data_IF_127025141213
#
_entry.id   IF_127025141213
#
_cell.length_a   1.000
_cell.length_b   1.000
_cell.length_c   1.000
_cell.angle_alpha   90.00
_cell.angle_beta   90.00
_cell.angle_gamma   90.00
#
_symmetry.space_group_name_H-M   'P 1'
#
loop_
_entity.id
_entity.type
_entity.pdbx_description
1 polymer ?
#
# COMPACT_ATOMS: atom_id res chain seq x y z
N UNK A 1 -12.18 -0.47 3.48
CA UNK A 1 -11.98 -0.33 4.37
C UNK A 1 -13.23 1.22 4.65
N UNK A 2 -14.42 1.07 4.48
CA UNK A 2 -15.05 1.86 4.88
C UNK A 2 -15.05 1.95 6.59
N UNK A 3 -14.09 3.20 6.79
CA UNK A 3 -14.00 3.70 8.58
C UNK A 3 -12.68 3.30 8.84
N UNK A 4 -11.60 2.67 7.87
CA UNK A 4 -9.98 2.75 7.91
C UNK A 4 -9.87 3.59 7.50
N UNK A 5 -9.34 4.73 7.89
CA UNK A 5 -8.44 5.80 6.85
C UNK A 5 -7.30 5.67 7.05
N UNK A 6 -6.24 5.72 5.50
CA UNK A 6 -5.08 5.47 5.42
C UNK A 6 -4.20 7.02 5.34
N UNK A 7 -3.07 6.27 5.45
CA UNK A 7 -1.99 7.60 4.55
C UNK A 7 -1.30 6.98 3.52
N UNK A 8 -1.04 7.86 2.55
CA UNK A 8 -0.16 6.97 1.00
C UNK A 8 1.04 8.21 1.29
N UNK A 9 2.06 7.60 0.66
CA UNK A 9 3.54 8.20 0.53
C UNK A 9 4.15 7.33 -1.03
N UNK A 10 3.85 8.62 -1.38
CA UNK A 10 4.75 8.47 -3.42
C UNK A 10 5.25 9.43 -3.78
N UNK A 11 6.05 9.49 -4.35
CA UNK A 11 6.23 10.61 -5.47
C UNK A 11 5.87 11.09 -6.18
N UNK A 12 4.56 10.31 -6.74
CA UNK A 12 3.38 11.20 -7.82
C UNK A 12 2.20 11.61 -6.77
N UNK A 13 1.82 11.01 -5.52
CA UNK A 13 1.17 11.47 -4.53
C UNK A 13 0.98 11.01 -2.72
N UNK A 14 1.19 12.30 -2.29
CA UNK A 14 0.99 12.03 -1.45
C UNK A 14 -0.05 12.26 0.21
N UNK A 15 -0.80 11.60 1.10
CA UNK A 15 -1.57 12.02 1.19
C UNK A 15 -1.78 11.41 2.87
N UNK A 16 -2.16 12.51 3.79
CA UNK A 16 -2.23 11.98 4.91
C UNK A 16 -4.15 11.82 5.08
N UNK A 17 -4.69 10.98 5.05
CA UNK A 17 -6.09 10.73 4.91
C UNK A 17 -7.13 11.70 3.52
N UNK A 18 -7.27 12.76 3.67
CA UNK A 18 -7.77 13.39 2.95
C UNK A 18 -6.77 14.68 2.51
N UNK A 19 -5.58 14.69 3.35
CA UNK A 19 -5.30 16.08 3.02
C UNK A 19 -4.01 15.57 2.32
N UNK A 20 -3.45 16.42 1.05
CA UNK A 20 -2.26 16.71 0.36
C UNK A 20 -1.25 16.96 1.25
N UNK A 21 -0.07 16.05 0.85
CA UNK A 21 0.99 16.19 1.56
C UNK A 21 1.92 16.60 0.63
N UNK A 22 2.75 18.41 0.63
CA UNK A 22 3.88 18.54 0.11
C UNK A 22 4.96 18.31 0.52
N UNK A 23 5.64 17.32 0.31
CA UNK A 23 6.79 16.60 0.41
C UNK A 23 8.21 16.38 -0.40
N UNK A 24 9.40 16.90 -0.13
CA UNK A 24 10.25 16.98 -0.73
C UNK A 24 10.77 15.67 -1.21
N UNK A 25 10.80 15.29 -2.34
CA UNK A 25 11.47 13.82 -3.18
C UNK A 25 12.68 13.58 -3.46
N UNK A 26 13.15 12.63 -3.23
CA UNK A 26 13.59 11.47 -2.51
C UNK A 26 13.35 11.64 -1.32
N UNK A 27 12.26 11.04 -0.16
CA UNK A 27 12.65 11.09 1.39
C UNK A 27 13.64 10.45 1.96
N UNK A 28 13.98 10.95 2.84
CA UNK A 28 15.07 10.65 3.75
C UNK A 28 14.89 9.83 4.85
N UNK A 29 15.35 9.09 5.75
CA UNK A 29 14.57 8.30 6.98
C UNK A 29 14.03 9.27 8.00
N UNK A 30 14.57 10.40 7.87
CA UNK A 30 13.59 11.20 9.14
C UNK A 30 12.36 11.86 8.56
N UNK A 31 12.48 12.07 6.94
CA UNK A 31 11.32 12.54 6.10
C UNK A 31 10.29 11.73 6.60
N UNK A 32 10.69 10.39 5.98
CA UNK A 32 9.43 9.41 6.38
C UNK A 32 9.02 8.99 8.06
N UNK A 33 9.96 9.36 8.49
CA UNK A 33 9.25 9.48 10.40
C UNK A 33 8.86 9.93 10.69
N UNK A 34 8.81 11.61 10.20
CA UNK A 34 7.80 12.85 10.16
C UNK A 34 6.72 12.21 9.76
N UNK A 35 6.22 11.96 8.25
CA UNK A 35 5.40 11.92 7.82
C UNK A 35 4.62 10.82 8.28
N UNK A 36 5.32 9.43 8.74
CA UNK A 36 4.37 8.59 9.21
C UNK A 36 3.47 9.42 10.56
N UNK A 37 4.49 9.79 11.43
CA UNK A 37 3.70 10.81 12.22
C UNK A 37 2.80 11.24 12.19
N UNK A 38 2.53 12.31 10.71
CA UNK A 38 1.68 12.89 10.64
C UNK A 38 0.53 12.15 10.65
N UNK A 39 0.50 10.91 10.00
CA UNK A 39 -0.05 10.40 9.72
C UNK A 39 -1.23 9.16 10.99
N UNK A 40 -0.34 9.29 11.91
CA UNK A 40 -0.66 8.65 13.31
C UNK A 40 -1.42 9.60 13.94
N UNK A 41 -1.07 10.76 13.82
CA UNK A 41 -1.90 11.83 14.36
C UNK A 41 -2.94 12.66 13.68
N UNK A 42 -3.06 12.46 12.53
CA UNK A 42 -4.52 12.28 11.32
C UNK A 42 -5.43 11.21 12.09
N UNK A 43 -4.78 10.04 12.62
CA UNK A 43 -5.52 8.89 12.84
C UNK A 43 -5.67 7.77 11.55
N UNK A 44 -4.92 7.73 10.64
CA UNK A 44 -4.31 7.20 9.67
C UNK A 44 -4.23 5.77 10.89
N UNK A 45 -5.08 4.50 10.23
CA UNK A 45 -5.22 2.98 10.30
C UNK A 45 -3.64 2.27 9.96
N UNK A 46 -3.47 2.63 8.56
CA UNK A 46 -2.55 2.36 8.01
C UNK A 46 -1.76 3.27 6.96
N UNK A 47 -0.40 3.09 6.89
CA UNK A 47 0.09 3.80 5.78
C UNK A 47 0.94 2.91 5.02
N UNK A 48 0.36 3.41 3.53
CA UNK A 48 0.70 2.45 2.27
C UNK A 48 2.28 3.57 1.90
N UNK A 49 3.26 2.96 1.04
CA UNK A 49 4.27 3.47 0.80
C UNK A 49 5.20 2.59 -0.14
N UNK A 50 5.47 3.46 -1.12
CA UNK A 50 5.43 2.75 -2.21
C UNK A 50 7.53 2.94 -2.34
N UNK A 51 7.82 1.82 -2.68
CA UNK A 51 9.22 1.34 -2.22
C UNK A 51 9.94 0.92 -3.73
N UNK A 52 10.03 2.44 -4.15
CA UNK A 52 10.93 3.03 -5.26
C UNK A 52 11.96 4.12 -5.33
N UNK A 53 12.98 4.22 -6.05
CA UNK A 53 14.29 5.41 -5.88
C UNK A 53 13.41 6.95 -6.20
N UNK A 54 12.16 7.33 -6.72
CA UNK A 54 11.51 7.97 -6.51
C UNK A 54 10.97 8.73 -5.62
N UNK A 55 10.85 7.97 -4.59
CA UNK A 55 9.75 7.80 -3.47
C UNK A 55 10.71 8.22 -2.12
N UNK A 56 12.02 7.60 -2.67
CA UNK A 56 12.76 6.70 -1.32
C UNK A 56 14.17 6.76 -1.52
N UNK A 57 15.05 7.63 -0.49
CA UNK A 57 16.12 7.30 -0.64
C UNK A 57 16.96 6.14 -0.06
N UNK A 58 18.35 5.94 -0.32
CA UNK A 58 18.75 4.78 0.37
C UNK A 58 18.91 4.43 1.63
N UNK A 59 18.23 3.46 2.88
CA UNK A 59 18.12 3.47 3.78
C UNK A 59 17.03 4.05 4.22
N UNK A 60 16.39 4.56 4.02
CA UNK A 60 14.84 5.96 4.24
C UNK A 60 13.88 5.07 5.18
N UNK A 61 13.99 3.29 5.22
CA UNK A 61 12.63 3.02 6.00
C UNK A 61 13.50 2.29 6.90
N UNK A 62 14.71 2.81 7.64
CA UNK A 62 15.70 2.24 8.96
C UNK A 62 14.62 1.99 10.08
N UNK A 63 14.56 1.35 10.63
CA UNK A 63 13.63 1.09 11.65
C UNK A 63 11.79 1.37 11.08
N UNK A 64 11.29 1.01 10.17
CA UNK A 64 10.37 0.88 9.98
C UNK A 64 10.00 -0.39 9.90
N UNK A 65 9.09 -1.52 10.60
CA UNK A 65 8.49 -2.76 10.36
C UNK A 65 7.68 -2.63 9.27
N UNK A 66 7.68 -3.60 8.53
CA UNK A 66 6.83 -3.94 7.51
C UNK A 66 5.55 -5.04 6.90
N UNK A 67 4.08 -4.67 7.88
CA UNK A 67 3.33 -5.84 7.89
C UNK A 67 2.78 -6.46 6.80
N UNK A 68 2.74 -5.83 5.34
CA UNK A 68 2.70 -6.33 3.92
C UNK A 68 3.29 -5.66 3.13
N UNK A 69 4.42 -6.57 2.49
CA UNK A 69 5.53 -6.09 0.98
C UNK A 69 5.11 -6.65 0.01
N UNK A 70 4.02 -5.88 -1.02
CA UNK A 70 3.70 -6.62 -2.11
C UNK A 70 4.07 -5.96 -3.74
N UNK A 71 4.17 -7.09 -4.07
CA UNK A 71 4.66 -6.71 -5.71
C UNK A 71 4.03 -6.80 -6.95
N UNK A 72 3.74 -5.97 -8.13
CA UNK A 72 2.59 -6.24 -9.15
C UNK A 72 2.15 -7.85 -9.81
N UNK A 73 3.84 -8.16 -9.60
CA UNK A 73 4.10 -9.83 -10.18
C UNK A 73 3.32 -10.81 -9.17
N UNK A 74 3.01 -11.88 -9.22
CA UNK A 74 2.99 -13.37 -8.78
C UNK A 74 3.37 -13.34 -7.08
N UNK A 75 4.19 -12.49 -6.40
CA UNK A 75 4.64 -11.97 -5.40
C UNK A 75 6.32 -12.03 -5.63
N UNK A 76 7.08 -11.59 -4.33
CA UNK A 76 8.46 -11.49 -4.56
C UNK A 76 9.35 -12.60 -3.54
N UNK A 77 10.27 -13.03 -4.57
CA UNK A 77 11.06 -14.30 -3.92
C UNK A 77 12.03 -13.67 -3.02
N UNK A 78 12.15 -14.35 -2.35
CA UNK A 78 13.20 -14.15 -1.00
C UNK A 78 14.35 -13.27 -1.56
N UNK A 79 15.19 -13.41 -2.54
CA UNK A 79 16.10 -13.07 -2.96
C UNK A 79 15.54 -11.32 -3.25
N UNK A 80 15.02 -11.08 -4.06
CA UNK A 80 13.95 -9.77 -4.14
C UNK A 80 13.57 -9.16 -3.01
N UNK A 81 12.92 -9.79 -1.89
CA UNK A 81 12.84 -9.05 -0.19
C UNK A 81 14.11 -8.69 -0.04
N UNK A 82 15.40 -9.58 0.06
CA UNK A 82 16.52 -9.32 0.45
C UNK A 82 17.60 -8.28 0.07
N UNK A 83 16.96 -7.49 -1.41
CA UNK A 83 17.00 -6.20 -2.48
C UNK A 83 16.88 -5.41 -1.93
N UNK A 84 15.12 -4.99 -1.51
CA UNK A 84 14.95 -4.20 -0.92
C UNK A 84 15.05 -3.99 0.42
N UNK A 85 15.24 -5.15 1.57
CA UNK A 85 15.52 -5.04 2.99
C UNK A 85 16.99 -4.26 2.57
N UNK A 86 18.00 -5.08 1.68
CA UNK A 86 18.82 -4.16 1.73
C UNK A 86 19.40 -2.32 0.90
N UNK A 87 18.71 -2.20 -0.09
CA UNK A 87 18.47 -0.88 -0.33
C UNK A 87 17.70 0.10 0.17
N UNK A 88 16.45 -0.11 1.02
CA UNK A 88 16.06 0.82 1.83
C UNK A 88 16.01 0.74 3.14
N UNK A 89 16.36 -0.30 3.84
CA UNK A 89 16.49 -0.72 5.52
C UNK A 89 15.35 -1.21 6.13
N UNK A 90 14.28 -1.28 5.85
CA UNK A 90 12.97 -1.57 6.25
C UNK A 90 13.28 -3.18 6.97
N UNK A 91 12.41 -3.05 8.17
CA UNK A 91 12.53 -4.36 9.05
C UNK A 91 11.41 -5.16 8.38
N UNK A 92 11.64 -6.54 7.96
CA UNK A 92 10.82 -7.88 7.30
C UNK A 92 11.19 -8.90 8.41
N UNK A 93 10.49 -9.14 8.79
CA UNK A 93 10.04 -10.29 9.72
C UNK A 93 9.10 -11.68 9.75
N UNK A 94 9.18 -12.20 10.45
CA UNK A 94 8.18 -13.39 10.54
C UNK A 94 7.08 -13.58 10.34
N UNK A 95 6.65 -12.26 10.87
CA UNK A 95 5.18 -11.47 10.77
C UNK A 95 4.83 -10.62 9.41
N UNK A 96 5.99 -10.38 8.81
CA UNK A 96 5.60 -9.92 7.49
C UNK A 96 4.96 -10.41 6.66
N UNK A 97 3.84 -10.25 5.79
CA UNK A 97 3.13 -10.91 4.77
C UNK A 97 4.25 -10.59 3.36
N UNK A 98 4.04 -11.36 2.41
CA UNK A 98 4.44 -11.14 0.84
C UNK A 98 2.88 -11.23 0.44
N UNK A 99 2.69 -9.90 -0.29
CA UNK A 99 1.40 -10.48 -1.44
C UNK A 99 1.83 -9.97 -2.58
N UNK A 100 1.28 -10.71 -3.46
CA UNK A 100 1.08 -10.46 -4.92
C UNK A 100 -0.13 -10.99 -5.44
N UNK A 101 -0.61 -9.99 -6.94
CA UNK A 101 -1.47 -10.65 -7.36
C UNK A 101 -2.13 -12.65 -7.44
N UNK A 102 -3.37 -12.17 -7.41
CA UNK A 102 -4.13 -13.42 -7.30
C UNK A 102 -4.76 -14.32 -8.15
N UNK A 103 -5.29 -14.87 -8.25
CA UNK A 103 -6.78 -15.55 -8.89
C UNK A 103 -7.50 -15.00 -8.77
N UNK A 104 -7.86 -14.31 -7.14
CA UNK A 104 -8.98 -14.35 -6.04
C UNK A 104 -8.88 -12.73 -6.36
N UNK A 105 -7.63 -11.92 -6.23
CA UNK A 105 -7.78 -10.23 -6.40
C UNK A 105 -8.18 -10.18 -7.84
N UNK A 106 -7.68 -10.74 -8.49
CA UNK A 106 -7.83 -10.69 -10.18
C UNK A 106 -9.08 -10.62 -10.38
N UNK A 107 -10.49 -11.85 -9.81
CA UNK A 107 -11.57 -11.31 -9.68
C UNK A 107 -12.35 -10.78 -9.42
N UNK A 108 -12.04 -10.16 -8.05
CA UNK A 108 -12.75 -9.01 -7.27
C UNK A 108 -12.23 -8.29 -8.38
N UNK A 109 -11.44 -7.69 -8.90
CA UNK A 109 -11.04 -6.50 -9.22
C UNK A 109 -12.02 -6.33 -10.39
N UNK A 110 -12.11 -7.47 -11.36
CA UNK A 110 -12.85 -7.43 -12.73
C UNK A 110 -14.21 -6.88 -12.23
N UNK A 111 -14.59 -7.76 -11.34
CA UNK A 111 -16.39 -7.58 -11.09
C UNK A 111 -16.30 -6.16 -10.37
N UNK A 112 -15.28 -5.52 -9.89
CA UNK A 112 -15.32 -3.72 -9.65
C UNK A 112 -15.06 -2.90 -10.90
N UNK A 113 -14.21 -3.52 -11.98
CA UNK A 113 -13.92 -2.82 -13.04
C UNK A 113 -15.26 -2.31 -13.96
N UNK A 114 -15.94 -3.61 -14.28
CA UNK A 114 -17.09 -3.33 -15.10
C UNK A 114 -18.22 -2.14 -14.59
N UNK A 115 -17.50 -1.82 -13.32
CA UNK A 115 -18.59 -0.83 -12.46
C UNK A 115 -18.22 0.91 -12.37
N UNK A 116 -16.90 0.54 -12.47
CA UNK A 116 -15.71 1.76 -12.64
C UNK A 116 -15.30 2.44 -13.87
N UNK A 117 -15.65 1.79 -14.93
CA UNK A 117 -15.17 2.09 -16.39
C UNK A 117 -13.54 1.48 -16.70
N UNK A 118 -12.94 2.55 -16.63
CA UNK A 118 -11.46 2.72 -17.51
C UNK A 118 -10.34 2.24 -16.07
N UNK A 119 -10.69 1.71 -14.62
CA UNK A 119 -9.81 2.06 -13.91
C UNK A 119 -8.94 0.75 -14.53
N UNK A 120 -7.83 0.78 -13.85
CA UNK A 120 -6.67 -0.45 -14.11
C UNK A 120 -6.89 -1.21 -12.57
N UNK A 121 -7.24 -2.51 -13.86
CA UNK A 121 -7.74 -3.69 -13.42
C UNK A 121 -6.29 -4.43 -12.53
N UNK A 122 -5.41 -4.44 -12.20
CA UNK A 122 -3.94 -4.36 -12.54
C UNK A 122 -3.48 -3.83 -11.02
N UNK A 123 -3.69 -2.98 -10.56
CA UNK A 123 -3.52 -2.08 -9.60
C UNK A 123 -4.88 -1.95 -8.58
N UNK A 124 -5.98 -2.45 -9.14
CA UNK A 124 -6.84 -2.77 -8.30
C UNK A 124 -6.70 -3.76 -7.45
N UNK A 125 -6.33 -4.94 -8.50
CA UNK A 125 -6.32 -6.38 -8.20
C UNK A 125 -5.00 -6.56 -7.49
N UNK A 126 -3.83 -5.68 -6.89
CA UNK A 126 -2.81 -5.78 -5.96
C UNK A 126 -3.58 -4.26 -4.88
N UNK A 127 -4.15 -4.32 -4.88
CA UNK A 127 -4.38 -3.52 -4.20
C UNK A 127 -5.37 -3.88 -2.90
N UNK A 128 -6.38 -4.87 -3.74
CA UNK A 128 -7.03 -6.19 -2.79
C UNK A 128 -6.43 -7.26 -2.51
N UNK A 129 -5.33 -7.79 -3.26
CA UNK A 129 -4.27 -8.73 -2.41
C UNK A 129 -3.75 -8.05 -1.25
N UNK A 130 -3.20 -6.61 -1.16
CA UNK A 130 -2.58 -6.45 -0.05
C UNK A 130 -3.50 -6.49 1.14
N UNK A 131 -4.75 -5.89 0.77
CA UNK A 131 -5.62 -6.03 2.03
C UNK A 131 -6.47 -6.96 2.00
N UNK A 132 -6.23 -8.38 1.76
CA UNK A 132 -6.73 -9.66 2.09
C UNK A 132 -5.53 -9.84 3.21
N UNK A 133 -3.96 -9.60 2.04
CA UNK A 133 -3.13 -9.81 2.90
C UNK A 133 -2.72 -9.32 4.04
N UNK A 134 -3.06 -8.28 4.62
CA UNK A 134 -3.52 -7.30 6.08
C UNK A 134 -4.70 -7.85 7.02
N UNK A 135 -5.71 -8.51 6.49
CA UNK A 135 -6.18 -9.91 7.16
C UNK A 135 -7.51 -9.29 6.97
N UNK A 136 -8.17 -8.15 6.30
CA UNK A 136 -9.63 -7.81 6.28
C UNK A 136 -10.13 -8.91 5.15
N UNK A 137 -11.22 -9.16 5.73
CA UNK A 137 -12.40 -10.04 5.31
C UNK A 137 -12.70 -9.85 4.33
N UNK A 138 -12.36 -10.76 3.03
CA UNK A 138 -13.41 -10.67 1.66
C UNK A 138 -14.93 -10.06 1.05
N UNK A 139 -15.51 -10.11 2.41
CA UNK A 139 -17.27 -10.18 2.56
C UNK A 139 -16.94 -8.10 2.42
N UNK A 140 -16.06 -7.60 3.44
CA UNK A 140 -15.09 -6.46 3.83
C UNK A 140 -15.29 -5.77 2.17
N UNK A 141 -14.00 -6.19 1.96
CA UNK A 141 -14.08 -5.99 0.37
C UNK A 141 -14.90 -5.40 -0.89
N UNK A 142 -15.64 -6.65 -0.58
CA UNK A 142 -17.10 -6.59 -1.48
C UNK A 142 -17.83 -5.79 -1.28
N UNK A 143 -17.90 -5.15 -0.38
CA UNK A 143 -18.77 -3.93 0.53
C UNK A 143 -18.47 -3.07 -0.11
N UNK A 144 -17.52 -2.51 0.15
CA UNK A 144 -16.39 -1.14 -0.34
C UNK A 144 -16.73 -1.15 -1.51
N UNK A 145 -16.34 -1.91 -2.32
CA UNK A 145 -16.11 -1.99 -3.78
C UNK A 145 -18.32 -1.68 -4.26
N UNK A 146 -19.12 -2.21 -3.41
CA UNK A 146 -20.05 -1.86 -3.87
C UNK A 146 -20.76 -0.27 -3.57
N UNK A 147 -20.21 0.35 -2.01
CA UNK A 147 -20.51 1.37 -1.89
C UNK A 147 -20.05 2.38 -2.35
N UNK A 148 -18.83 2.17 -2.98
CA UNK A 148 -17.88 3.28 -3.83
C UNK A 148 -18.32 3.22 -5.28
N UNK A 149 -19.11 2.28 -6.08
CA UNK A 149 -20.33 2.24 -7.04
C UNK A 149 -21.18 3.09 -6.61
N UNK A 150 -22.22 3.24 -5.74
CA UNK A 150 -23.26 3.43 -5.84
C UNK A 150 -23.07 4.92 -5.73
N UNK A 151 -21.65 5.75 -5.13
CA UNK A 151 -21.50 7.01 -4.79
C UNK A 151 -20.89 7.67 -5.83
N UNK A 152 -21.00 7.23 -7.05
CA UNK A 152 -20.18 7.50 -8.20
C UNK A 152 -21.37 7.52 -9.34
#
# INVERSE_FOLDING_TARGET
>A
MLGNPVGVISSSDSQSLERFLNLGYPLSAIDVQRTMAVCAEDGAAAVILALDEETLRKDALQSVSVDVLACDDNGLSDAEVAKLVAKFGCAVGKQTRIAGRTQESDLLAAQAATAYGQTDSRSLSLSIAMVLAAGVRKANIKSALRVSRDLN
#
